data_IF_843283270314
#
_entry.id   IF_843283270314
#
_cell.length_a   1.000
_cell.length_b   1.000
_cell.length_c   1.000
_cell.angle_alpha   90.00
_cell.angle_beta   90.00
_cell.angle_gamma   90.00
#
_symmetry.space_group_name_H-M   'P 1'
#
loop_
_entity.id
_entity.type
_entity.pdbx_description
1 polymer ?
#
# COMPACT_ATOMS: atom_id res chain seq x y z
N UNK A 1 6.51 -27.08 44.11
CA UNK A 1 6.76 -26.30 43.23
C UNK A 1 5.85 -25.81 42.13
N UNK A 2 5.02 -25.07 41.95
CA UNK A 2 4.08 -24.20 41.33
C UNK A 2 4.88 -24.33 39.88
N UNK A 3 4.48 -24.80 39.15
CA UNK A 3 4.41 -25.06 37.58
C UNK A 3 4.25 -23.60 36.98
N UNK A 4 5.53 -22.89 36.44
CA UNK A 4 5.30 -21.41 35.98
C UNK A 4 4.54 -21.57 34.62
N UNK A 5 3.51 -21.30 34.69
CA UNK A 5 2.38 -21.17 32.94
C UNK A 5 3.26 -20.09 32.78
N UNK A 6 3.83 -20.12 31.69
CA UNK A 6 4.64 -18.69 30.95
C UNK A 6 3.50 -18.51 30.30
N UNK A 7 2.19 -18.51 30.39
CA UNK A 7 1.62 -17.67 29.48
C UNK A 7 1.56 -16.09 29.40
N UNK A 8 2.71 -16.00 28.71
CA UNK A 8 2.75 -14.76 27.89
C UNK A 8 1.94 -14.20 27.08
N UNK A 9 0.91 -13.01 27.50
CA UNK A 9 -0.14 -11.92 27.06
C UNK A 9 -0.14 -12.35 25.32
N UNK A 10 -1.13 -12.87 24.94
CA UNK A 10 -0.88 -12.70 23.29
C UNK A 10 -1.79 -11.60 22.62
N UNK A 11 -0.90 -10.87 22.63
CA UNK A 11 -1.10 -9.14 22.54
C UNK A 11 -0.68 -8.80 21.12
N UNK A 12 -1.03 -8.17 19.95
CA UNK A 12 -0.47 -7.23 19.00
C UNK A 12 -1.05 -5.86 18.96
N UNK A 13 -0.12 -5.23 18.43
CA UNK A 13 -0.36 -3.35 17.99
C UNK A 13 0.38 -3.50 16.52
N UNK A 14 -0.11 -2.94 16.19
CA UNK A 14 0.30 -1.85 14.88
C UNK A 14 0.44 -0.59 15.47
N UNK A 15 1.95 -0.08 15.11
CA UNK A 15 2.30 1.34 15.23
C UNK A 15 1.44 1.75 14.66
N UNK A 16 0.70 2.94 14.99
CA UNK A 16 -0.75 4.07 14.70
C UNK A 16 0.16 5.01 15.08
N UNK A 17 -0.20 6.10 14.41
CA UNK A 17 -0.23 7.70 14.90
C UNK A 17 -2.10 8.31 14.45
N UNK A 18 -2.59 8.59 15.06
CA UNK A 18 -3.94 9.03 14.24
C UNK A 18 -3.65 10.64 14.62
N UNK A 19 -4.08 11.06 13.55
CA UNK A 19 -4.10 12.70 13.11
C UNK A 19 -5.41 13.28 14.34
N UNK A 20 -5.42 14.49 14.57
CA UNK A 20 -6.30 14.60 15.53
C UNK A 20 -7.23 16.04 14.65
N UNK A 21 -8.68 15.05 14.66
CA UNK A 21 -9.76 15.63 13.50
C UNK A 21 -9.40 17.67 13.82
N UNK A 22 -9.10 18.20 12.16
CA UNK A 22 -9.15 19.36 12.40
C UNK A 22 -10.84 20.27 12.26
N UNK A 23 -11.71 19.69 11.83
CA UNK A 23 -12.68 20.48 11.37
C UNK A 23 -13.65 19.42 12.93
N UNK A 24 -14.91 19.54 12.77
CA UNK A 24 -16.63 19.31 13.86
C UNK A 24 -16.82 17.71 12.89
N UNK A 25 -16.99 17.72 11.61
CA UNK A 25 -17.24 16.86 10.64
C UNK A 25 -16.26 15.63 10.43
N UNK A 26 -15.00 16.24 10.17
CA UNK A 26 -13.95 15.31 9.35
C UNK A 26 -13.42 13.84 10.54
N UNK A 27 -14.06 13.29 10.99
CA UNK A 27 -13.73 12.55 12.07
C UNK A 27 -13.08 11.21 10.76
N UNK A 28 -13.92 11.02 9.86
CA UNK A 28 -13.80 9.96 8.38
C UNK A 28 -12.60 10.46 8.11
N UNK A 29 -12.31 11.61 7.45
CA UNK A 29 -11.03 12.22 7.10
C UNK A 29 -9.80 12.02 7.90
N UNK A 30 -10.02 12.26 8.78
CA UNK A 30 -9.10 12.29 9.77
C UNK A 30 -8.20 10.24 9.87
N UNK A 31 -9.36 9.47 10.20
CA UNK A 31 -9.69 8.12 9.92
C UNK A 31 -8.59 7.77 8.82
N UNK A 32 -9.06 8.35 8.00
CA UNK A 32 -8.77 8.01 6.41
C UNK A 32 -7.28 8.27 6.06
N UNK A 33 -7.21 9.23 6.66
CA UNK A 33 -5.80 10.10 6.36
C UNK A 33 -4.86 9.23 6.97
N UNK A 34 -5.01 9.38 8.36
CA UNK A 34 -4.50 8.07 9.56
C UNK A 34 -3.92 7.13 8.87
N UNK A 35 -4.97 6.08 8.55
CA UNK A 35 -4.96 4.82 8.00
C UNK A 35 -4.27 4.90 6.55
N UNK A 36 -4.21 5.30 5.94
CA UNK A 36 -3.32 5.46 4.42
C UNK A 36 -2.45 5.41 5.31
N UNK A 37 -1.99 7.08 6.00
CA UNK A 37 0.16 7.25 6.31
C UNK A 37 0.31 6.44 6.96
N UNK A 38 -0.05 5.32 7.87
CA UNK A 38 0.51 4.22 8.59
C UNK A 38 0.61 3.00 7.55
N UNK A 39 -0.36 2.80 6.26
CA UNK A 39 0.23 1.71 5.41
C UNK A 39 1.55 2.38 4.46
N UNK A 40 1.38 4.19 4.55
CA UNK A 40 2.24 4.08 3.75
C UNK A 40 3.51 4.73 4.28
N UNK A 41 3.77 4.76 5.31
CA UNK A 41 4.54 5.13 6.40
C UNK A 41 5.22 6.00 6.24
N UNK A 42 4.72 6.93 5.91
CA UNK A 42 4.77 9.06 6.04
C UNK A 42 3.29 9.43 5.58
N UNK A 43 3.17 10.58 6.48
CA UNK A 43 2.43 11.85 6.22
C UNK A 43 1.72 12.19 5.11
N UNK A 44 1.46 11.34 3.85
CA UNK A 44 1.12 11.15 2.05
C UNK A 44 0.17 12.59 2.53
N UNK A 45 -0.98 12.24 3.49
CA UNK A 45 -2.49 12.05 3.45
C UNK A 45 -2.66 13.20 4.49
N UNK A 46 -3.13 14.88 4.20
CA UNK A 46 -3.79 15.45 5.11
C UNK A 46 -5.34 15.02 5.41
N UNK A 47 -5.96 15.63 5.91
CA UNK A 47 -7.56 15.34 6.22
C UNK A 47 -7.80 16.16 5.38
N UNK A 48 -7.65 17.21 4.50
CA UNK A 48 -7.88 18.09 3.57
C UNK A 48 -7.85 17.48 2.65
N UNK A 49 -6.74 17.03 2.22
CA UNK A 49 -6.43 16.18 0.95
C UNK A 49 -7.24 15.09 0.79
N UNK A 50 -7.99 14.93 1.96
CA UNK A 50 -8.73 13.38 1.80
C UNK A 50 -10.43 14.69 1.42
N UNK A 51 -10.49 15.19 1.74
CA UNK A 51 -11.76 16.21 2.08
C UNK A 51 -11.63 17.00 0.31
N UNK A 52 -10.61 17.50 -0.15
CA UNK A 52 -10.52 17.99 -1.58
C UNK A 52 -10.58 16.77 -2.44
N UNK A 53 -10.43 15.63 -2.59
CA UNK A 53 -10.37 14.70 -3.64
C UNK A 53 -12.02 14.28 -3.33
N UNK A 54 -12.45 13.84 -1.99
CA UNK A 54 -14.01 13.18 -2.01
C UNK A 54 -14.90 14.38 -2.66
N UNK A 55 -14.83 15.49 -2.50
CA UNK A 55 -15.95 17.05 -2.81
C UNK A 55 -15.04 17.27 -4.01
N UNK A 56 -13.92 17.09 -4.81
CA UNK A 56 -13.64 17.57 -6.23
C UNK A 56 -13.61 19.08 -5.94
N UNK A 57 -13.32 19.57 -4.71
CA UNK A 57 -12.66 20.97 -4.83
C UNK A 57 -11.87 21.25 -3.39
N UNK A 58 -11.03 22.50 -3.51
CA UNK A 58 -10.31 22.73 -2.15
C UNK A 58 -11.04 22.90 -0.82
N UNK A 59 -10.29 21.79 0.06
CA UNK A 59 -11.03 21.88 1.48
C UNK A 59 -9.94 22.23 2.35
N UNK A 60 -8.81 23.21 2.22
CA UNK A 60 -7.44 23.07 3.08
C UNK A 60 -7.94 24.18 4.14
N UNK A 61 -7.63 24.07 5.07
CA UNK A 61 -7.92 24.63 6.74
C UNK A 61 -6.38 26.02 6.15
N UNK A 62 -7.13 27.28 6.31
CA UNK A 62 -6.58 28.71 5.96
C UNK A 62 -7.53 28.87 4.51
N UNK A 63 -8.47 28.55 3.84
CA UNK A 63 -8.52 28.61 2.63
C UNK A 63 -10.37 28.65 3.02
N UNK A 64 -10.83 29.62 3.50
CA UNK A 64 -12.17 29.61 4.31
C UNK A 64 -13.52 28.75 3.86
N UNK A 65 -13.34 27.81 3.77
CA UNK A 65 -14.39 26.38 3.09
C UNK A 65 -15.13 26.40 3.94
N UNK A 66 -16.30 26.68 4.55
CA UNK A 66 -17.02 26.18 5.91
C UNK A 66 -17.88 25.38 5.06
N UNK A 67 -18.34 25.35 4.09
CA UNK A 67 -19.01 24.47 3.22
C UNK A 67 -18.05 22.79 3.30
N UNK A 68 -16.80 22.70 3.74
CA UNK A 68 -16.56 21.79 3.57
C UNK A 68 -16.35 20.76 5.06
N UNK A 69 -16.35 21.39 5.67
CA UNK A 69 -16.94 20.54 7.22
C UNK A 69 -18.23 20.01 7.18
N UNK A 70 -18.05 18.70 6.40
CA UNK A 70 -19.35 18.03 6.50
C UNK A 70 -19.33 16.92 6.56
N UNK A 71 -20.30 16.36 7.28
CA UNK A 71 -20.26 14.66 7.45
C UNK A 71 -19.94 13.74 6.12
N UNK A 72 -19.22 12.65 5.68
CA UNK A 72 -19.20 11.79 4.74
C UNK A 72 -19.15 10.11 5.14
N UNK A 73 -18.76 9.43 4.45
CA UNK A 73 -18.08 7.83 4.65
C UNK A 73 -16.84 7.44 4.33
N UNK A 74 -16.55 6.54 5.68
CA UNK A 74 -15.41 6.61 5.71
C UNK A 74 -14.74 5.22 4.56
N UNK A 75 -15.65 4.16 4.26
CA UNK A 75 -15.16 3.27 3.07
C UNK A 75 -15.17 4.43 2.01
N UNK A 76 -15.57 5.63 1.60
CA UNK A 76 -15.67 6.58 0.23
C UNK A 76 -13.71 7.05 0.23
N UNK A 77 -13.74 7.14 1.77
CA UNK A 77 -12.44 8.13 1.97
C UNK A 77 -10.88 7.14 1.74
N UNK A 78 -11.66 5.75 2.35
CA UNK A 78 -10.70 4.47 2.38
C UNK A 78 -10.48 4.08 0.75
N UNK A 79 -11.72 4.47 -0.34
CA UNK A 79 -11.51 4.19 -1.51
C UNK A 79 -11.02 5.05 -2.68
N UNK A 80 -10.92 6.47 -1.69
CA UNK A 80 -10.07 7.52 -2.64
C UNK A 80 -8.45 7.40 -2.21
N UNK A 81 -7.86 6.80 -1.15
CA UNK A 81 -6.54 6.44 -0.34
C UNK A 81 -6.19 4.92 -1.00
N UNK A 82 -7.18 4.55 -1.53
CA UNK A 82 -6.77 2.80 -2.17
C UNK A 82 -6.79 1.67 -0.79
N UNK A 83 -7.12 2.15 -0.01
CA UNK A 83 -6.93 1.49 1.17
C UNK A 83 -7.79 0.66 1.72
N UNK A 84 -9.27 0.82 0.93
CA UNK A 84 -10.45 0.06 1.46
C UNK A 84 -10.32 -1.38 0.87
N UNK A 85 -10.17 -2.60 1.85
CA UNK A 85 -10.17 -3.77 1.45
C UNK A 85 -11.34 -4.50 1.17
N UNK A 86 -12.65 -4.04 1.60
CA UNK A 86 -13.99 -5.05 1.38
C UNK A 86 -15.43 -3.63 1.07
N UNK A 87 -16.13 -4.16 1.05
CA UNK A 87 -17.80 -3.32 1.46
C UNK A 87 -17.63 -3.05 2.78
N UNK A 88 -18.34 -1.95 3.74
CA UNK A 88 -18.14 -2.10 4.75
C UNK A 88 -19.67 -2.97 5.70
N UNK A 89 -19.21 -3.51 6.65
CA UNK A 89 -19.74 -5.10 7.18
C UNK A 89 -20.97 -4.04 8.49
N UNK A 90 -21.55 -4.03 8.17
CA UNK A 90 -22.85 -3.66 9.41
C UNK A 90 -22.79 -4.17 10.42
N UNK A 91 -22.02 -4.66 11.22
CA UNK A 91 -21.90 -5.43 12.68
C UNK A 91 -20.08 -5.18 12.89
N UNK A 92 -20.57 -5.29 14.17
CA UNK A 92 -19.01 -5.77 15.09
C UNK A 92 -18.32 -6.88 14.39
N UNK A 93 -17.11 -6.45 14.60
CA UNK A 93 -16.14 -8.34 14.46
C UNK A 93 -15.92 -8.75 15.48
N UNK A 94 -15.89 -10.08 15.44
CA UNK A 94 -15.45 -11.13 16.40
C UNK A 94 -14.01 -10.73 17.05
N UNK A 95 -13.84 -11.24 18.68
CA UNK A 95 -12.90 -11.60 19.21
C UNK A 95 -11.38 -12.00 17.88
N UNK A 96 -11.64 -13.03 17.15
CA UNK A 96 -11.00 -13.79 16.25
C UNK A 96 -10.54 -12.79 15.46
N UNK A 97 -11.82 -12.55 14.94
CA UNK A 97 -12.12 -11.69 13.54
C UNK A 97 -10.72 -10.00 13.38
N UNK A 98 -10.99 -9.32 14.52
CA UNK A 98 -10.07 -8.77 15.01
C UNK A 98 -8.64 -9.87 15.12
N UNK A 99 -8.27 -10.52 15.90
CA UNK A 99 -6.83 -10.98 15.85
C UNK A 99 -6.56 -11.40 14.10
N UNK A 100 -7.26 -11.94 13.61
CA UNK A 100 -7.35 -12.15 12.24
C UNK A 100 -6.61 -10.80 11.30
N UNK A 101 -6.91 -9.84 11.44
CA UNK A 101 -6.58 -8.44 10.63
C UNK A 101 -5.39 -8.06 10.99
N UNK A 102 -5.74 -7.81 12.60
CA UNK A 102 -4.16 -7.16 13.32
C UNK A 102 -3.18 -8.29 12.88
N UNK A 103 -3.39 -9.43 12.76
CA UNK A 103 -1.84 -10.39 12.66
C UNK A 103 -2.00 -10.52 11.17
N UNK A 104 -2.72 -10.08 10.38
CA UNK A 104 -2.12 -9.46 9.10
C UNK A 104 -1.75 -7.94 8.34
N UNK A 105 -1.27 -7.33 9.73
CA UNK A 105 -1.09 -6.01 9.81
C UNK A 105 -2.02 -4.88 9.17
N UNK A 106 -3.31 -5.29 9.40
CA UNK A 106 -4.17 -4.54 9.29
C UNK A 106 -5.36 -3.95 9.74
N UNK A 107 -5.37 -2.47 10.20
CA UNK A 107 -6.29 -1.87 10.99
C UNK A 107 -7.41 -1.89 10.53
N UNK A 108 -8.39 -1.76 11.41
CA UNK A 108 -9.57 -1.72 10.95
C UNK A 108 -10.28 -0.06 11.26
N UNK A 109 -11.27 0.13 10.90
CA UNK A 109 -12.18 1.00 10.80
C UNK A 109 -13.07 0.63 11.85
N UNK A 110 -14.04 1.56 12.50
CA UNK A 110 -15.07 0.99 12.82
C UNK A 110 -15.97 2.45 13.36
N UNK A 111 -17.33 2.27 12.95
CA UNK A 111 -18.20 3.23 13.15
C UNK A 111 -19.29 2.93 14.62
N UNK A 112 -18.64 3.85 15.27
CA UNK A 112 -19.35 4.03 16.78
C UNK A 112 -21.31 4.67 16.36
N UNK A 113 -22.35 4.28 16.71
CA UNK A 113 -23.22 4.90 16.16
C UNK A 113 -23.99 5.52 17.85
N UNK A 114 -24.18 6.43 18.08
CA UNK A 114 -25.28 6.77 19.49
C UNK A 114 -26.52 7.07 18.89
N UNK A 115 -27.29 6.47 20.12
CA UNK A 115 -29.04 6.77 19.78
C UNK A 115 -29.35 7.83 19.28
N UNK A 116 -29.02 9.21 19.64
CA UNK A 116 -29.15 10.55 18.68
C UNK A 116 -29.00 10.31 17.10
N UNK A 117 -28.31 9.34 16.45
CA UNK A 117 -27.98 9.10 15.19
C UNK A 117 -26.99 9.60 14.55
N UNK A 118 -25.82 10.38 15.55
CA UNK A 118 -24.69 10.35 15.40
C UNK A 118 -23.66 9.70 15.10
N UNK A 119 -22.74 9.58 14.52
CA UNK A 119 -21.65 8.79 14.07
C UNK A 119 -20.35 9.16 14.21
N UNK A 120 -19.72 8.60 14.72
CA UNK A 120 -17.94 8.80 14.73
C UNK A 120 -17.16 7.34 14.33
N UNK A 121 -16.50 7.77 13.93
CA UNK A 121 -15.03 6.91 12.96
C UNK A 121 -13.98 7.08 13.59
N UNK A 122 -13.37 5.70 14.55
CA UNK A 122 -12.51 5.48 15.24
C UNK A 122 -11.48 4.45 14.29
N UNK A 123 -10.26 3.97 14.71
CA UNK A 123 -9.45 2.99 14.41
C UNK A 123 -9.00 1.61 15.85
N UNK A 124 -9.01 0.78 15.15
CA UNK A 124 -8.67 -0.58 16.22
C UNK A 124 -7.41 -0.65 15.80
N UNK A 125 -6.31 -0.43 16.25
CA UNK A 125 -5.01 -0.98 15.61
C UNK A 125 -4.35 -1.80 16.45
N UNK A 126 -4.73 -2.87 17.69
CA UNK A 126 -4.37 -3.83 18.23
C UNK A 126 -5.13 -4.65 18.78
N UNK A 127 -4.97 -5.76 19.73
CA UNK A 127 -5.89 -6.42 20.80
C UNK A 127 -4.74 -6.98 21.58
N UNK A 128 -5.08 -6.98 22.73
CA UNK A 128 -4.37 -8.03 24.28
C UNK A 128 -5.23 -8.25 24.82
N UNK A 129 -4.88 -10.21 25.06
CA UNK A 129 -5.51 -10.88 26.49
C UNK A 129 -4.72 -10.79 27.63
N UNK A 130 -5.60 -10.37 28.56
CA UNK A 130 -5.22 -10.21 30.11
C UNK A 130 -6.25 -10.73 30.62
N UNK A 131 -5.84 -11.77 31.57
CA UNK A 131 -6.55 -12.83 32.41
C UNK A 131 -7.96 -13.15 31.81
N UNK A 132 -7.46 -13.37 30.39
CA UNK A 132 -8.98 -14.37 29.91
C UNK A 132 -9.64 -13.28 29.22
N UNK A 133 -9.84 -12.09 29.62
CA UNK A 133 -10.00 -11.11 28.58
C UNK A 133 -9.94 -10.52 27.97
N UNK A 134 -10.25 -9.98 26.64
CA UNK A 134 -10.22 -9.28 25.75
C UNK A 134 -10.06 -7.68 25.40
N UNK A 135 -9.05 -7.48 25.10
CA UNK A 135 -9.09 -5.84 24.83
C UNK A 135 -8.71 -5.55 23.66
N UNK A 136 -8.76 -4.05 23.25
CA UNK A 136 -8.30 -3.52 22.29
C UNK A 136 -7.91 -2.75 21.95
N UNK A 137 -6.98 -1.84 21.17
CA UNK A 137 -6.17 -0.84 21.24
C UNK A 137 -6.75 -0.33 20.09
N UNK A 138 -7.29 1.56 20.91
CA UNK A 138 -8.04 2.18 19.88
C UNK A 138 -7.45 3.54 19.95
N UNK A 139 -7.42 4.04 18.44
CA UNK A 139 -7.25 5.41 18.65
C UNK A 139 -8.65 6.31 18.02
N UNK A 140 -9.03 7.48 18.48
CA UNK A 140 -10.30 8.29 18.10
C UNK A 140 -9.39 9.54 17.56
N UNK A 141 -9.58 10.19 16.91
CA UNK A 141 -9.29 11.59 15.98
C UNK A 141 -9.83 12.52 16.98
N UNK A 142 -11.02 12.65 17.66
CA UNK A 142 -11.18 13.51 18.76
C UNK A 142 -10.91 13.24 19.92
N UNK A 143 -10.37 12.44 20.52
CA UNK A 143 -10.27 11.99 22.06
C UNK A 143 -8.33 11.38 22.38
N UNK A 144 -7.78 11.01 23.17
CA UNK A 144 -6.65 10.21 23.49
C UNK A 144 -6.88 8.52 23.03
N UNK A 145 -5.91 7.96 22.91
CA UNK A 145 -5.53 6.62 23.08
C UNK A 145 -6.14 5.85 23.95
N UNK A 146 -6.49 4.55 23.68
CA UNK A 146 -7.65 4.07 25.04
C UNK A 146 -7.44 2.16 24.67
N UNK A 147 -7.45 1.76 25.88
CA UNK A 147 -7.65 0.18 25.30
C UNK A 147 -8.98 -0.28 25.80
N UNK A 148 -10.20 0.09 25.72
CA UNK A 148 -11.15 -0.47 26.08
C UNK A 148 -11.43 -2.11 26.21
N UNK A 149 -12.60 -2.60 26.81
CA UNK A 149 -12.74 -4.02 26.50
C UNK A 149 -13.63 -4.13 25.69
N UNK A 150 -13.56 -5.70 25.10
CA UNK A 150 -14.22 -5.70 23.94
C UNK A 150 -15.58 -5.35 23.90
N UNK A 151 -15.90 -5.80 25.15
CA UNK A 151 -17.71 -5.68 25.53
C UNK A 151 -17.97 -4.06 25.15
N UNK A 152 -16.72 -3.31 26.35
CA UNK A 152 -17.30 -2.09 26.48
C UNK A 152 -16.98 -1.75 25.01
N UNK A 153 -16.12 -1.42 23.84
CA UNK A 153 -16.41 -1.39 22.40
C UNK A 153 -16.98 -1.41 21.79
N UNK A 154 -17.94 -2.50 22.19
CA UNK A 154 -19.39 -2.93 21.13
C UNK A 154 -20.54 -2.51 21.77
N UNK A 155 -20.66 -2.32 22.84
CA UNK A 155 -22.30 -2.19 23.49
C UNK A 155 -22.06 -0.48 24.69
N UNK A 156 -20.65 -0.24 24.54
CA UNK A 156 -20.81 1.05 25.37
C UNK A 156 -19.31 1.59 25.46
N UNK A 157 -19.10 2.75 24.18
CA UNK A 157 -17.64 3.02 24.03
C UNK A 157 -17.81 3.97 24.71
N UNK A 158 -16.45 4.05 25.66
CA UNK A 158 -16.35 5.54 26.45
C UNK A 158 -17.51 5.41 27.93
N UNK A 159 -17.96 4.57 27.86
CA UNK A 159 -19.27 4.06 28.86
C UNK A 159 -20.37 4.79 28.40
N UNK A 160 -20.05 5.67 27.59
CA UNK A 160 -21.29 6.00 26.82
C UNK A 160 -22.93 5.32 26.30
N UNK A 161 -24.15 5.72 27.19
CA UNK A 161 -24.98 4.92 27.06
C UNK A 161 -26.29 5.14 25.80
N UNK A 162 -25.34 3.76 24.97
CA UNK A 162 -26.65 4.02 23.74
C UNK A 162 -25.07 3.97 22.31
N UNK A 163 -23.92 4.31 22.83
CA UNK A 163 -23.07 3.89 21.98
C UNK A 163 -22.29 2.86 21.33
N UNK A 164 -22.65 2.40 20.80
CA UNK A 164 -22.56 1.35 20.13
C UNK A 164 -21.68 0.62 18.39
N UNK A 165 -21.13 -0.32 18.81
CA UNK A 165 -20.59 -0.17 17.18
C UNK A 165 -21.22 -0.79 16.27
N UNK A 166 -21.33 -0.10 15.32
CA UNK A 166 -22.15 -0.07 14.15
C UNK A 166 -21.79 -1.19 12.77
N UNK A 167 -20.46 -0.15 12.49
CA UNK A 167 -20.38 -0.58 11.35
C UNK A 167 -18.90 -1.21 11.47
N UNK A 168 -18.22 -1.57 10.39
CA UNK A 168 -16.60 -2.19 10.37
C UNK A 168 -15.98 -1.92 8.96
N UNK A 169 -15.10 -1.30 8.50
CA UNK A 169 -14.37 -1.30 7.67
C UNK A 169 -13.06 -1.35 7.48
N UNK A 170 -12.94 -2.52 6.43
CA UNK A 170 -11.62 -3.11 6.39
C UNK A 170 -10.67 -2.50 5.29
N UNK A 171 -10.00 -2.79 5.43
CA UNK A 171 -8.62 -1.37 5.44
C UNK A 171 -7.73 -2.76 5.06
N UNK A 172 -6.35 -2.15 3.99
CA UNK A 172 -5.58 -3.19 3.75
C UNK A 172 -4.79 -1.94 3.14
N UNK A 173 -3.19 -2.68 3.57
CA UNK A 173 -1.85 -1.59 2.04
C UNK A 173 -2.61 -1.50 1.21
N UNK A 174 -2.45 0.16 0.50
CA UNK A 174 -2.92 0.26 -0.96
C UNK A 174 -1.92 -0.87 -1.87
N UNK A 175 -2.89 -0.89 -3.27
CA UNK A 175 -2.51 -2.44 -4.67
C UNK A 175 -1.41 -1.27 -4.61
N UNK A 176 -0.02 -2.41 -4.43
CA UNK A 176 1.35 -1.47 -4.72
C UNK A 176 2.18 -0.94 -3.90
N UNK A 177 1.51 -1.16 -2.50
CA UNK A 177 2.20 -0.27 -1.54
C UNK A 177 3.10 -1.54 -0.62
N UNK A 178 3.47 -2.31 -1.03
CA UNK A 178 3.94 -3.20 -0.50
C UNK A 178 6.36 -2.62 -0.05
N UNK A 179 6.10 -1.21 0.44
CA UNK A 179 7.57 -0.79 0.66
C UNK A 179 7.02 0.41 1.52
N UNK A 180 7.75 -0.22 2.90
CA UNK A 180 8.30 0.58 4.03
C UNK A 180 8.66 2.08 2.99
N UNK A 181 8.29 3.06 3.33
CA UNK A 181 8.77 4.02 2.56
C UNK A 181 8.90 4.85 3.47
N UNK A 182 10.11 4.82 3.60
CA UNK A 182 10.67 6.44 4.59
C UNK A 182 10.06 7.45 4.05
N UNK A 183 9.54 8.77 4.68
CA UNK A 183 9.35 9.88 4.33
C UNK A 183 10.33 10.97 3.98
N UNK A 184 10.14 11.54 3.06
CA UNK A 184 10.96 12.40 2.52
C UNK A 184 10.10 13.73 2.95
N UNK A 185 10.96 13.93 4.41
CA UNK A 185 10.28 15.24 5.04
C UNK A 185 12.02 15.76 5.02
N UNK A 186 12.60 16.58 3.55
CA UNK A 186 13.51 17.33 3.14
C UNK A 186 13.39 17.14 1.91
N UNK A 187 13.14 18.25 1.28
CA UNK A 187 13.22 19.73 0.46
C UNK A 187 14.60 19.26 -0.22
N UNK A 188 15.57 19.78 1.02
CA UNK A 188 16.57 19.04 0.81
C UNK A 188 17.54 17.47 -0.06
N UNK A 189 16.57 16.74 0.12
CA UNK A 189 16.92 15.01 0.39
C UNK A 189 16.64 14.40 -1.18
N UNK A 190 15.24 15.30 -2.01
CA UNK A 190 14.89 15.40 -3.32
C UNK A 190 15.86 16.01 -4.18
N UNK A 191 16.43 17.29 -3.54
CA UNK A 191 16.89 18.07 -4.36
C UNK A 191 18.67 17.57 -4.34
N UNK A 192 19.20 16.28 -2.95
CA UNK A 192 20.48 16.35 -3.39
C UNK A 192 20.13 14.66 -3.82
N UNK A 193 19.39 13.78 -3.89
CA UNK A 193 19.21 12.85 -4.55
C UNK A 193 18.87 13.24 -6.16
N UNK A 194 17.73 14.08 -6.30
CA UNK A 194 17.75 14.43 -8.34
C UNK A 194 19.46 15.61 -8.53
N UNK A 195 20.41 16.11 -7.48
CA UNK A 195 21.42 16.35 -7.73
C UNK A 195 22.89 15.24 -8.13
N UNK A 196 22.17 14.35 -7.14
CA UNK A 196 23.54 13.42 -7.28
C UNK A 196 23.24 12.84 -8.57
N UNK A 197 21.65 12.70 -8.75
CA UNK A 197 22.14 11.35 -10.07
C UNK A 197 21.71 12.35 -11.09
N UNK A 198 22.28 12.41 -12.33
CA UNK A 198 21.87 13.27 -13.80
C UNK A 198 21.56 11.84 -14.25
N UNK A 199 20.15 11.57 -14.41
CA UNK A 199 19.20 10.92 -15.07
C UNK A 199 19.63 10.76 -15.98
N UNK A 200 20.41 11.90 -17.09
CA UNK A 200 20.70 12.32 -18.18
C UNK A 200 21.92 10.86 -18.43
N UNK A 201 22.90 10.77 -17.48
CA UNK A 201 23.97 9.68 -17.52
C UNK A 201 23.48 8.01 -17.72
N UNK A 202 22.93 8.14 -16.50
CA UNK A 202 21.89 6.51 -16.09
C UNK A 202 21.38 6.42 -17.48
N UNK A 203 20.62 7.25 -18.20
CA UNK A 203 20.16 7.01 -19.83
C UNK A 203 21.13 6.71 -20.39
N UNK A 204 22.43 7.37 -20.78
CA UNK A 204 23.26 7.05 -21.52
C UNK A 204 23.61 5.53 -21.15
N UNK A 205 23.68 4.93 -19.89
CA UNK A 205 24.03 4.09 -19.72
C UNK A 205 22.94 2.90 -20.41
N UNK A 206 21.65 2.80 -20.38
CA UNK A 206 20.39 2.43 -20.94
C UNK A 206 20.80 1.67 -22.47
N UNK A 207 21.24 2.93 -22.86
CA UNK A 207 21.39 2.39 -24.58
C UNK A 207 22.77 1.72 -24.68
N UNK A 208 23.73 1.22 -23.89
CA UNK A 208 24.88 0.42 -23.92
C UNK A 208 25.30 -0.42 -22.86
N UNK A 209 24.40 -1.31 -21.62
CA UNK A 209 24.36 -2.28 -20.92
C UNK A 209 24.53 -3.23 -21.40
N UNK A 210 25.36 -3.90 -21.68
CA UNK A 210 25.70 -5.43 -21.73
C UNK A 210 26.05 -5.86 -20.10
N UNK A 211 24.44 -6.28 -19.78
CA UNK A 211 24.24 -6.39 -18.20
C UNK A 211 25.46 -7.18 -17.82
N UNK A 212 26.01 -8.10 -18.18
CA UNK A 212 27.21 -8.89 -17.95
C UNK A 212 28.43 -8.31 -17.51
N UNK A 213 28.59 -6.75 -17.78
CA UNK A 213 29.22 -5.88 -17.49
C UNK A 213 29.66 -5.01 -16.48
N UNK A 214 28.18 -4.88 -15.84
CA UNK A 214 27.85 -4.10 -14.87
C UNK A 214 28.50 -4.08 -13.82
N UNK A 215 29.28 -3.11 -13.01
CA UNK A 215 30.13 -3.49 -11.80
C UNK A 215 29.25 -3.75 -10.47
N UNK A 216 29.58 -4.25 -9.38
CA UNK A 216 29.25 -4.91 -8.33
C UNK A 216 28.12 -4.06 -7.54
N UNK A 217 28.28 -2.53 -7.71
CA UNK A 217 27.59 -1.57 -7.82
C UNK A 217 27.11 -0.37 -8.81
N UNK A 218 27.17 -0.89 -9.21
CA UNK A 218 26.20 -0.30 -11.16
C UNK A 218 24.73 0.28 -10.28
N UNK A 219 24.50 1.55 -10.89
CA UNK A 219 23.20 1.83 -10.94
C UNK A 219 22.23 1.36 -11.87
N UNK A 220 21.15 0.47 -12.26
CA UNK A 220 20.34 -0.19 -12.71
C UNK A 220 18.99 0.58 -12.98
N UNK A 221 18.85 1.85 -13.82
CA UNK A 221 17.37 2.14 -14.16
C UNK A 221 17.42 1.05 -15.40
N UNK A 222 15.51 1.43 -14.99
CA UNK A 222 14.83 0.71 -15.89
C UNK A 222 13.43 1.53 -15.82
N UNK A 223 12.44 1.47 -16.66
CA UNK A 223 10.97 1.87 -16.45
C UNK A 223 10.22 0.86 -15.92
N UNK A 224 8.90 1.58 -15.38
CA UNK A 224 8.02 0.73 -14.57
C UNK A 224 6.80 1.11 -15.78
N UNK A 225 6.28 -0.26 -15.61
CA UNK A 225 4.97 -0.25 -16.56
C UNK A 225 3.65 -1.16 -15.66
N UNK A 226 2.87 -0.66 -16.09
CA UNK A 226 1.54 -0.59 -14.86
C UNK A 226 0.68 -1.29 -16.07
N UNK A 227 -0.31 -2.31 -15.71
CA UNK A 227 -1.31 -3.02 -16.17
C UNK A 227 -2.50 -2.43 -15.82
N UNK A 228 -3.67 -1.30 -16.03
CA UNK A 228 -4.94 -1.71 -14.97
C UNK A 228 -5.88 -2.57 -14.99
N UNK A 229 -6.27 -3.00 -13.77
CA UNK A 229 -6.86 -4.50 -13.60
C UNK A 229 -7.98 -3.77 -14.54
N UNK A 230 -8.57 -3.28 -15.52
CA UNK A 230 -9.86 -2.91 -16.39
C UNK A 230 -9.32 -3.36 -17.46
N UNK A 231 -7.94 -3.20 -17.69
CA UNK A 231 -7.33 -3.94 -18.90
C UNK A 231 -7.45 -5.79 -19.23
N UNK A 232 -7.13 -6.06 -17.70
CA UNK A 232 -7.33 -7.83 -17.50
C UNK A 232 -8.32 -8.10 -17.80
N UNK A 233 -9.89 -7.94 -17.40
CA UNK A 233 -10.98 -8.16 -17.90
C UNK A 233 -11.93 -8.14 -19.30
N UNK A 234 -11.66 -8.93 -19.86
CA UNK A 234 -13.48 -9.08 -21.25
C UNK A 234 -12.20 -8.53 -22.38
N UNK A 235 -11.63 -9.05 -23.58
CA UNK A 235 -11.51 -8.46 -24.91
C UNK A 235 -10.70 -7.26 -24.98
N UNK A 236 -10.28 -7.06 -23.67
CA UNK A 236 -9.15 -5.61 -23.62
C UNK A 236 -7.70 -5.98 -24.32
N UNK A 237 -7.26 -5.28 -24.71
CA UNK A 237 -5.65 -5.35 -24.92
C UNK A 237 -4.90 -4.61 -23.74
N UNK A 238 -4.04 -5.99 -23.49
CA UNK A 238 -3.57 -6.11 -22.10
C UNK A 238 -2.24 -5.46 -21.63
N UNK A 239 -2.54 -4.06 -22.75
CA UNK A 239 -1.05 -3.22 -23.26
C UNK A 239 -0.43 -2.82 -22.16
N UNK A 240 0.53 -2.86 -21.51
CA UNK A 240 1.08 -1.98 -20.11
C UNK A 240 1.08 -0.59 -20.40
N UNK A 241 1.20 0.16 -19.70
CA UNK A 241 1.10 1.66 -19.78
C UNK A 241 2.68 2.32 -19.29
N UNK A 242 3.45 2.94 -19.37
CA UNK A 242 4.38 3.33 -19.00
C UNK A 242 3.92 4.34 -17.35
N UNK A 243 4.74 4.23 -16.57
CA UNK A 243 4.05 4.87 -15.47
C UNK A 243 4.83 5.37 -14.68
N UNK A 244 6.31 4.59 -14.48
CA UNK A 244 7.26 5.10 -14.04
C UNK A 244 8.94 5.05 -14.53
N UNK A 245 9.78 5.05 -13.27
CA UNK A 245 11.56 4.95 -13.54
C UNK A 245 11.86 4.56 -12.28
N UNK A 246 12.20 2.85 -12.27
CA UNK A 246 13.34 2.59 -11.06
C UNK A 246 14.54 3.17 -11.53
N UNK A 247 15.73 3.35 -10.26
CA UNK A 247 16.19 2.89 -9.90
C UNK A 247 17.48 2.19 -8.80
N UNK A 248 18.01 1.60 -9.19
CA UNK A 248 18.77 0.53 -8.02
C UNK A 248 20.38 1.51 -7.75
N UNK A 249 20.30 2.04 -6.46
CA UNK A 249 21.31 2.93 -6.25
C UNK A 249 22.04 2.37 -5.17
N UNK A 250 23.86 1.64 -5.55
CA UNK A 250 24.71 0.76 -4.85
C UNK A 250 25.56 2.04 -3.97
N UNK A 251 25.24 3.42 -4.12
CA UNK A 251 25.76 4.24 -3.26
C UNK A 251 26.33 4.32 -2.06
N UNK A 252 24.96 3.94 -0.99
CA UNK A 252 25.16 3.26 -0.13
C UNK A 252 25.95 2.15 0.87
N UNK A 253 26.76 2.63 1.20
CA UNK A 253 28.11 1.85 1.46
C UNK A 253 27.59 0.50 2.15
N UNK A 254 26.31 0.00 2.87
CA UNK A 254 26.38 -0.53 3.72
C UNK A 254 24.77 -1.40 2.93
N UNK A 255 23.71 -0.96 2.57
CA UNK A 255 23.01 -1.65 1.80
C UNK A 255 22.20 -1.15 0.68
N UNK A 256 22.02 -1.75 -0.64
CA UNK A 256 21.12 -1.62 -1.68
C UNK A 256 20.09 -1.00 -1.27
N UNK A 257 19.75 0.33 -2.58
CA UNK A 257 18.16 0.94 -2.23
C UNK A 257 17.80 0.89 -3.52
N UNK A 258 16.25 0.96 -3.17
CA UNK A 258 15.52 1.30 -4.97
C UNK A 258 15.09 2.25 -4.75
N UNK A 259 14.49 3.18 -5.98
CA UNK A 259 13.81 4.63 -6.04
C UNK A 259 13.44 4.47 -7.02
N UNK A 260 11.62 4.85 -7.04
CA UNK A 260 11.07 4.86 -7.94
C UNK A 260 10.54 6.24 -8.32
N UNK A 261 10.45 6.80 -9.54
CA UNK A 261 10.58 7.94 -10.03
C UNK A 261 9.15 8.22 -10.82
N UNK A 262 7.67 9.15 -10.53
CA UNK A 262 6.91 9.18 -11.87
C UNK A 262 7.48 9.12 -13.33
N UNK A 263 8.38 9.30 -13.95
CA UNK A 263 9.27 9.40 -15.20
C UNK A 263 10.97 9.43 -14.61
N UNK A 264 11.72 9.60 -16.38
CA UNK A 264 12.98 10.00 -16.19
C UNK A 264 13.43 10.75 -15.97
N UNK A 265 12.72 11.78 -15.92
CA UNK A 265 13.55 13.33 -15.74
C UNK A 265 14.09 13.78 -14.63
N UNK A 266 15.09 14.53 -14.49
CA UNK A 266 16.16 15.19 -13.75
C UNK A 266 15.01 15.57 -12.25
N UNK A 267 13.92 16.18 -12.43
CA UNK A 267 13.26 16.44 -11.39
C UNK A 267 11.85 16.21 -11.22
N UNK A 268 11.72 14.64 -11.58
CA UNK A 268 10.65 14.12 -11.89
C UNK A 268 10.10 13.85 -10.13
N UNK A 269 8.93 13.87 -9.57
CA UNK A 269 8.81 13.41 -8.08
C UNK A 269 9.16 12.12 -7.95
N UNK A 270 9.72 11.80 -6.75
CA UNK A 270 9.99 10.22 -6.13
C UNK A 270 8.62 9.71 -5.88
N UNK A 271 8.18 8.77 -6.38
CA UNK A 271 7.43 7.96 -6.07
C UNK A 271 7.53 7.29 -4.73
N UNK A 272 8.85 6.61 -4.44
CA UNK A 272 9.48 5.74 -3.51
C UNK A 272 10.33 5.24 -3.36
N UNK A 273 11.07 4.77 -2.06
CA UNK A 273 12.43 4.29 -1.77
C UNK A 273 12.27 2.88 -1.22
N UNK A 274 12.27 1.87 -1.73
CA UNK A 274 13.04 0.30 -1.20
C UNK A 274 13.83 0.15 -0.36
N UNK A 275 14.16 -0.36 0.42
CA UNK A 275 14.77 -0.71 1.15
C UNK A 275 14.95 -1.86 1.90
N UNK A 276 13.98 -2.62 1.70
CA UNK A 276 13.95 -4.20 2.52
C UNK A 276 15.13 -4.69 2.01
N UNK A 277 15.90 -5.30 2.90
CA UNK A 277 17.55 -5.73 2.49
C UNK A 277 17.35 -6.75 1.90
N UNK A 278 16.42 -8.06 1.99
CA UNK A 278 15.96 -9.29 1.86
C UNK A 278 15.60 -8.82 0.43
N UNK A 279 14.42 -8.08 -0.10
CA UNK A 279 13.82 -8.03 -1.61
C UNK A 279 14.77 -7.21 -2.30
N UNK A 280 15.67 -6.54 -2.08
CA UNK A 280 16.29 -5.78 -2.71
C UNK A 280 17.46 -6.49 -2.95
N UNK A 281 18.34 -6.70 -2.18
CA UNK A 281 19.32 -7.78 -2.43
C UNK A 281 18.76 -9.69 -3.88
N UNK A 282 17.62 -9.69 -3.05
CA UNK A 282 16.65 -10.52 -3.63
C UNK A 282 16.27 -10.06 -5.61
N UNK A 283 15.84 -8.97 -5.69
CA UNK A 283 15.88 -8.14 -6.74
C UNK A 283 17.17 -8.26 -7.72
N UNK A 284 17.71 -7.32 -6.69
CA UNK A 284 19.88 -7.42 -7.52
C UNK A 284 20.12 -8.70 -7.96
N UNK A 285 19.76 -9.80 -7.40
CA UNK A 285 20.32 -11.20 -7.88
C UNK A 285 19.18 -11.83 -8.93
N UNK A 286 18.19 -11.63 -8.67
CA UNK A 286 17.34 -11.83 -10.30
C UNK A 286 17.73 -11.12 -11.61
N UNK A 287 18.08 -9.89 -11.15
CA UNK A 287 18.84 -9.25 -12.58
C UNK A 287 20.08 -9.61 -12.78
N UNK A 288 21.16 -10.16 -11.97
CA UNK A 288 22.09 -10.20 -12.04
C UNK A 288 22.55 -12.14 -12.91
N UNK A 289 21.50 -12.42 -12.26
CA UNK A 289 21.21 -14.11 -12.87
C UNK A 289 21.10 -14.18 -14.02
N UNK A 290 20.06 -13.14 -14.67
CA UNK A 290 19.68 -13.19 -16.01
C UNK A 290 20.19 -12.09 -17.04
N UNK A 291 21.23 -11.73 -16.83
CA UNK A 291 21.76 -10.72 -18.04
C UNK A 291 23.03 -11.89 -18.58
N UNK A 292 22.35 -11.88 -20.19
CA UNK A 292 22.28 -12.45 -21.40
C UNK A 292 22.98 -11.84 -21.95
N UNK A 293 23.92 -12.00 -23.14
CA UNK A 293 25.13 -11.06 -24.03
C UNK A 293 24.32 -10.18 -24.90
N UNK A 294 22.88 -10.72 -25.25
CA UNK A 294 21.61 -10.45 -25.93
C UNK A 294 21.70 -9.21 -25.58
N UNK A 295 21.00 -7.78 -26.20
CA UNK A 295 20.79 -6.67 -25.84
C UNK A 295 18.87 -6.91 -25.29
N UNK A 296 18.78 -6.35 -24.01
CA UNK A 296 17.61 -6.61 -23.92
C UNK A 296 17.40 -5.54 -22.90
N UNK A 297 16.28 -4.38 -22.83
CA UNK A 297 15.81 -3.58 -22.35
C UNK A 297 15.34 -4.18 -21.00
N UNK A 298 15.80 -3.35 -20.00
CA UNK A 298 14.96 -3.89 -18.47
C UNK A 298 13.74 -3.45 -18.26
N UNK A 299 12.74 -3.93 -17.49
CA UNK A 299 11.74 -2.93 -17.69
C UNK A 299 11.04 -4.04 -16.21
N UNK A 300 10.54 -3.27 -15.38
CA UNK A 300 9.21 -3.25 -14.61
C UNK A 300 7.84 -3.55 -14.81
N UNK A 301 7.08 -4.67 -14.89
CA UNK A 301 5.64 -4.99 -14.84
C UNK A 301 4.92 -5.01 -13.79
N UNK A 302 3.71 -4.22 -13.06
CA UNK A 302 3.41 -3.85 -12.34
C UNK A 302 1.93 -4.91 -12.60
N UNK A 303 1.33 -5.11 -11.99
CA UNK A 303 -0.11 -5.37 -11.51
C UNK A 303 -0.90 -5.18 -10.49
N UNK A 304 -1.55 -3.75 -10.09
CA UNK A 304 -1.57 -3.65 -8.60
C UNK A 304 -2.27 -3.93 -7.61
N UNK A 305 -3.78 -4.52 -8.75
CA UNK A 305 -4.84 -5.32 -7.96
C UNK A 305 -4.63 -6.55 -7.75
N UNK A 306 -3.61 -6.78 -8.20
CA UNK A 306 -3.32 -8.29 -8.62
C UNK A 306 -1.86 -8.50 -7.90
N UNK A 307 -1.33 -7.66 -6.74
CA UNK A 307 -0.77 -7.72 -6.33
C UNK A 307 1.35 -8.28 -6.66
N UNK A 308 0.99 -8.49 -8.02
CA UNK A 308 1.77 -9.03 -9.07
C UNK A 308 3.21 -7.70 -9.57
N UNK A 309 4.62 -8.08 -9.28
CA UNK A 309 5.69 -7.66 -9.79
C UNK A 309 6.04 -8.62 -10.56
N UNK A 310 6.41 -8.45 -11.42
CA UNK A 310 7.34 -8.88 -12.51
C UNK A 310 8.47 -8.20 -13.21
N UNK A 311 9.91 -8.74 -13.63
CA UNK A 311 10.73 -8.03 -14.66
C UNK A 311 10.95 -8.33 -15.72
N UNK A 312 10.40 -7.61 -16.85
CA UNK A 312 9.96 -8.04 -17.82
C UNK A 312 11.40 -7.33 -18.41
N UNK A 313 12.35 -8.54 -19.61
CA UNK A 313 12.91 -8.67 -20.49
C UNK A 313 12.31 -7.83 -22.22
N UNK A 314 12.74 -6.97 -22.09
CA UNK A 314 12.14 -6.35 -23.40
C UNK A 314 13.04 -6.75 -24.54
N UNK A 315 12.99 -7.10 -25.59
CA UNK A 315 13.76 -7.15 -26.94
C UNK A 315 13.31 -6.04 -27.83
N UNK A 316 13.92 -4.84 -28.31
CA UNK A 316 13.82 -3.95 -28.60
C UNK A 316 14.11 -4.38 -30.10
N UNK A 317 14.58 -5.33 -31.03
CA UNK A 317 14.66 -5.77 -32.31
C UNK A 317 13.26 -6.59 -32.55
N UNK A 318 12.98 -7.74 -31.89
CA UNK A 318 12.34 -8.90 -31.94
C UNK A 318 11.36 -8.84 -30.60
N UNK A 319 9.99 -8.44 -30.33
CA UNK A 319 9.29 -8.67 -28.82
C UNK A 319 8.55 -9.55 -29.03
N UNK A 320 8.65 -10.92 -29.95
CA UNK A 320 8.86 -11.90 -29.71
C UNK A 320 9.41 -13.02 -28.91
N UNK A 321 10.51 -11.95 -28.43
CA UNK A 321 11.76 -12.67 -27.83
C UNK A 321 11.71 -12.49 -26.44
N UNK A 322 10.67 -11.58 -26.09
CA UNK A 322 10.09 -10.40 -24.58
C UNK A 322 10.07 -12.02 -23.49
N UNK A 323 10.73 -12.04 -22.51
CA UNK A 323 10.18 -12.49 -21.45
C UNK A 323 9.99 -11.81 -19.68
N UNK A 324 9.72 -12.55 -19.02
CA UNK A 324 8.68 -12.41 -17.90
C UNK A 324 9.92 -13.46 -16.83
N UNK A 325 10.52 -12.27 -15.85
CA UNK A 325 10.85 -13.67 -14.73
C UNK A 325 9.70 -12.93 -13.50
N UNK A 326 9.19 -13.80 -12.68
CA UNK A 326 8.25 -13.60 -11.22
C UNK A 326 9.48 -12.95 -10.44
N UNK A 327 8.96 -11.62 -9.57
CA UNK A 327 9.97 -11.36 -8.23
C UNK A 327 9.84 -12.47 -7.14
N UNK A 328 8.14 -12.74 -7.03
CA UNK A 328 7.51 -13.47 -6.16
C UNK A 328 6.58 -14.40 -6.70
N UNK A 329 6.01 -15.27 -6.21
CA UNK A 329 4.95 -16.85 -6.27
C UNK A 329 4.14 -15.97 -6.61
N UNK A 330 3.77 -15.66 -7.99
CA UNK A 330 2.16 -15.45 -8.33
C UNK A 330 1.24 -17.17 -8.86
N UNK A 331 0.40 -16.77 -8.78
CA UNK A 331 -0.59 -18.60 -8.66
C UNK A 331 0.32 -19.27 -8.80
N UNK A 332 0.43 -20.44 -9.92
CA UNK A 332 1.23 -21.65 -10.21
C UNK A 332 2.65 -21.14 -10.51
N UNK A 333 2.60 -19.51 -10.80
CA UNK A 333 4.58 -19.40 -10.76
C UNK A 333 5.48 -19.53 -9.31
N UNK A 334 6.22 -20.17 -9.21
CA UNK A 334 7.49 -20.26 -8.53
C UNK A 334 7.98 -18.83 -8.32
N UNK A 335 8.84 -18.25 -7.61
CA UNK A 335 9.99 -17.02 -7.49
C UNK A 335 10.82 -17.26 -8.43
N UNK A 336 11.72 -16.20 -9.02
CA UNK A 336 12.40 -16.20 -10.30
C UNK A 336 11.94 -17.59 -11.37
N UNK A 337 10.81 -17.69 -11.74
CA UNK A 337 10.45 -18.27 -12.50
C UNK A 337 10.10 -17.95 -13.87
N UNK A 338 10.98 -18.09 -15.27
CA UNK A 338 11.03 -17.47 -16.59
C UNK A 338 9.63 -17.72 -16.97
N UNK A 339 9.10 -16.84 -17.84
CA UNK A 339 7.55 -17.12 -18.67
C UNK A 339 7.71 -16.45 -20.00
N UNK A 340 6.98 -16.86 -20.81
CA UNK A 340 7.02 -15.53 -21.74
C UNK A 340 6.00 -14.51 -21.63
N UNK A 341 6.27 -13.50 -22.17
CA UNK A 341 5.26 -12.00 -22.11
C UNK A 341 3.83 -12.83 -22.18
N UNK A 342 3.54 -13.88 -23.46
CA UNK A 342 2.47 -13.67 -23.56
C UNK A 342 1.68 -15.04 -22.65
N UNK A 343 2.19 -16.28 -22.39
CA UNK A 343 2.21 -16.63 -20.92
C UNK A 343 1.74 -15.88 -19.72
N UNK A 344 2.42 -15.22 -19.50
CA UNK A 344 2.51 -14.03 -17.83
C UNK A 344 0.90 -13.56 -18.58
N UNK A 345 0.66 -12.72 -19.05
CA UNK A 345 -0.35 -11.87 -19.87
C UNK A 345 -1.53 -12.86 -19.48
N UNK A 346 -1.95 -14.23 -20.10
CA UNK A 346 -2.61 -15.09 -20.25
C UNK A 346 -2.94 -15.07 -18.83
N UNK A 347 -2.18 -15.55 -17.89
CA UNK A 347 -2.34 -15.89 -16.57
C UNK A 347 -2.99 -14.68 -15.72
N UNK A 348 -2.12 -13.45 -15.68
CA UNK A 348 -2.77 -12.46 -15.26
C UNK A 348 -4.07 -12.49 -15.50
N UNK A 349 -4.91 -12.35 -16.91
CA UNK A 349 -6.03 -12.25 -17.48
C UNK A 349 -7.32 -13.21 -16.66
N UNK A 350 -6.74 -14.44 -16.81
CA UNK A 350 -7.18 -16.11 -15.55
C UNK A 350 -7.24 -15.08 -14.64
N UNK A 351 -6.33 -14.86 -13.56
CA UNK A 351 -6.43 -14.04 -12.29
C UNK A 351 -7.29 -13.24 -12.01
N UNK A 352 -7.87 -11.98 -13.15
CA UNK A 352 -8.33 -10.70 -13.66
C UNK A 352 -9.86 -11.42 -13.41
N UNK A 353 -9.94 -12.60 -14.27
CA UNK A 353 -11.64 -13.28 -14.47
C UNK A 353 -12.19 -13.81 -13.10
N UNK A 354 -11.06 -14.17 -12.74
CA UNK A 354 -11.47 -15.57 -11.53
C UNK A 354 -11.41 -13.93 -9.63
N UNK A 355 -11.35 -13.20 -10.13
CA UNK A 355 -11.40 -12.03 -9.20
C UNK A 355 -12.67 -11.06 -9.74
N UNK A 356 -13.10 -11.17 -10.47
CA UNK A 356 -14.19 -10.56 -11.28
C UNK A 356 -15.64 -11.09 -11.11
N UNK A 357 -15.52 -12.64 -11.00
CA UNK A 357 -16.41 -12.93 -11.11
C UNK A 357 -17.33 -13.60 -9.34
N UNK A 358 -16.26 -13.42 -8.78
CA UNK A 358 -16.39 -13.01 -7.06
C UNK A 358 -16.71 -11.62 -7.07
N UNK A 359 -16.91 -10.80 -7.96
CA UNK A 359 -17.18 -9.43 -7.73
C UNK A 359 -18.72 -9.11 -7.92
N UNK A 360 -19.29 -10.02 -8.78
CA UNK A 360 -20.50 -10.00 -9.85
C UNK A 360 -21.48 -10.34 -8.82
N UNK A 361 -21.24 -11.94 -7.94
CA UNK A 361 -21.72 -12.76 -7.01
C UNK A 361 -22.57 -12.06 -5.81
N UNK A 362 -22.48 -10.34 -5.65
CA UNK A 362 -22.43 -9.60 -4.57
C UNK A 362 -23.87 -8.88 -4.76
N UNK A 363 -24.61 -8.99 -5.52
CA UNK A 363 -25.99 -7.88 -5.80
C UNK A 363 -26.93 -9.26 -6.73
N UNK A 364 -26.69 -10.44 -5.96
CA UNK A 364 -28.16 -11.53 -5.98
C UNK A 364 -28.48 -11.57 -4.60
#
# INVERSE_FOLDING_TARGET
MPKFVTNLPDNREIAFGMQRQETDNWCWAANTASIANCYAGQNLWTQCSVASRMFNKPCCPGDSHPECDEDSYLDEGLQRTHNLAAPELPRALSSDEIKDQIDQRRLIGVRIRWANGFGHFITIHGYSINAGQFFVYVKDPQRPSSVPSYNELVNSYQHAEGARWSHTYFSRPAAGVSALQFSADHEEVSLKVAKVMDTTKARKMENKAHFKTLPRKAIVPHDIFTIPFRKLVVNANAVPDKTGYRIIDPSNKDRLLIFDFDNEKSNSPLQQVINDGKFVEQYENIIRSNSKKQAFALRLLRVPELSVEALWYHNEKESVDDYIITIKKFGPFATQQRLSFTEFIYALQRAASAKSVNHDKRYE
#
